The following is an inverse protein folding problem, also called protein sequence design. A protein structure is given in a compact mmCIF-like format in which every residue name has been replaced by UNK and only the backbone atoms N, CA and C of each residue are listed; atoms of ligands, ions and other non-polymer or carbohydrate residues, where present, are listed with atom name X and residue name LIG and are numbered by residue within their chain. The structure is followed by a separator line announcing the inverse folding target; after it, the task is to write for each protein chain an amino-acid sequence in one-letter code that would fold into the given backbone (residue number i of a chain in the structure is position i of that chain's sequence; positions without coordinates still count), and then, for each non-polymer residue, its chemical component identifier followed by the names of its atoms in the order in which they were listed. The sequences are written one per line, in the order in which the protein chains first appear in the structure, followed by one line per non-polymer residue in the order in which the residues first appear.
data_IF_541786180848
#
_entry.id   IF_541786180848
#
_cell.length_a   1.000
_cell.length_b   1.000
_cell.length_c   1.000
_cell.angle_alpha   90.00
_cell.angle_beta   90.00
_cell.angle_gamma   90.00
#
_symmetry.space_group_name_H-M   'P 1'
#
loop_
_entity.id
_entity.type
_entity.pdbx_description
1 polymer ?
#
# COMPACT_ATOMS: atom_id res chain seq x y z
N UNK A 1 44.08 16.91 35.42
CA UNK A 1 43.11 17.59 34.56
C UNK A 1 41.69 16.95 34.12
N UNK A 2 41.18 16.30 35.55
CA UNK A 2 40.23 17.17 36.70
C UNK A 2 38.70 18.01 36.18
N UNK A 3 37.96 17.17 36.23
CA UNK A 3 37.35 16.70 37.88
C UNK A 3 36.22 17.66 37.85
N UNK A 4 34.89 17.55 38.57
CA UNK A 4 34.27 16.03 39.19
C UNK A 4 33.28 16.19 39.50
N UNK A 5 32.44 14.68 39.85
CA UNK A 5 30.97 14.83 40.34
C UNK A 5 30.87 15.10 41.39
N UNK A 6 29.56 15.25 41.86
CA UNK A 6 29.51 16.19 43.33
C UNK A 6 28.07 15.97 43.98
N UNK A 7 27.96 14.68 44.49
CA UNK A 7 26.33 14.22 44.85
C UNK A 7 26.62 13.80 46.26
N UNK A 8 25.72 15.29 46.84
CA UNK A 8 25.71 14.57 49.00
C UNK A 8 24.67 14.02 49.10
N UNK A 9 25.07 12.71 49.59
CA UNK A 9 24.70 11.62 49.94
C UNK A 9 25.15 11.83 51.76
N UNK A 10 24.31 12.20 52.50
CA UNK A 10 24.52 11.92 54.25
C UNK A 10 23.99 10.90 54.38
N UNK A 11 24.48 9.55 55.04
CA UNK A 11 23.54 8.51 55.51
C UNK A 11 24.92 7.51 55.66
N UNK A 12 25.15 7.82 57.32
CA UNK A 12 25.27 6.60 58.04
C UNK A 12 26.38 5.91 58.46
N UNK A 13 27.03 5.83 59.83
CA UNK A 13 27.34 5.05 60.97
C UNK A 13 28.49 4.01 61.02
N UNK A 14 29.68 4.55 61.87
CA UNK A 14 30.30 3.68 62.14
C UNK A 14 31.05 3.58 63.91
N UNK A 15 30.75 3.08 64.50
CA UNK A 15 31.16 2.89 66.31
C UNK A 15 32.19 3.73 66.54
N UNK A 16 32.37 3.79 68.32
CA UNK A 16 33.95 4.23 68.96
C UNK A 16 34.79 5.27 68.49
N UNK A 17 34.53 6.43 69.39
CA UNK A 17 35.71 7.27 69.67
C UNK A 17 35.23 8.50 70.10
N UNK A 18 34.73 8.99 71.71
CA UNK A 18 35.55 8.57 72.55
C UNK A 18 36.17 10.12 72.59
N UNK A 19 35.84 11.14 73.72
CA UNK A 19 35.98 12.41 73.76
C UNK A 19 36.39 13.99 73.43
N UNK A 20 35.30 14.49 74.05
CA UNK A 20 35.47 15.87 74.51
C UNK A 20 35.72 17.01 73.39
N UNK A 21 34.35 17.82 73.56
CA UNK A 21 34.81 18.97 74.44
C UNK A 21 32.98 19.37 75.21
N UNK A 22 33.54 19.62 76.48
CA UNK A 22 32.19 20.30 77.22
C UNK A 22 32.47 21.98 77.32
N UNK A 23 30.81 22.16 77.97
CA UNK A 23 30.60 23.64 78.05
C UNK A 23 31.02 24.69 77.59
N UNK A 24 30.07 25.77 77.28
CA UNK A 24 29.86 26.80 77.44
C UNK A 24 28.16 27.16 77.29
N UNK A 25 27.97 27.31 78.88
CA UNK A 25 26.34 27.56 78.94
C UNK A 25 26.80 29.24 79.22
N UNK A 26 25.26 29.68 78.65
CA UNK A 26 24.82 31.25 79.21
C UNK A 26 23.82 31.41 78.66
N UNK A 27 23.07 31.36 79.47
CA UNK A 27 21.40 31.30 79.21
C UNK A 27 21.08 33.01 79.28
N UNK A 28 20.12 33.59 78.47
CA UNK A 28 19.32 34.56 78.67
C UNK A 28 18.09 34.13 77.51
N UNK A 29 16.83 34.37 78.71
CA UNK A 29 15.43 34.50 78.55
C UNK A 29 14.96 35.54 77.55
N UNK A 30 13.69 35.33 77.44
CA UNK A 30 12.81 35.74 76.22
C UNK A 30 12.60 35.54 75.19
N UNK A 31 11.48 34.61 75.18
CA UNK A 31 10.47 35.29 74.88
C UNK A 31 9.23 33.61 74.51
N UNK A 32 7.96 33.34 74.67
CA UNK A 32 7.60 32.22 73.78
C UNK A 32 7.15 33.29 72.83
N UNK A 33 7.39 33.37 71.39
CA UNK A 33 6.80 33.38 70.46
C UNK A 33 5.66 32.37 70.33
N UNK A 34 4.89 32.89 70.59
CA UNK A 34 3.00 32.31 70.47
C UNK A 34 3.39 32.00 68.43
N UNK A 35 3.23 31.04 68.17
CA UNK A 35 2.91 30.60 66.74
C UNK A 35 1.94 31.29 66.41
N UNK A 36 1.76 32.08 65.49
CA UNK A 36 0.67 32.49 65.27
C UNK A 36 0.04 31.80 64.90
N UNK A 37 -1.69 31.32 65.51
CA UNK A 37 -2.49 30.49 64.79
C UNK A 37 -2.53 30.50 63.60
N UNK A 38 -2.46 29.26 63.07
CA UNK A 38 -2.44 28.79 61.54
C UNK A 38 -4.01 29.37 61.44
N UNK A 39 -4.13 30.27 60.81
CA UNK A 39 -5.63 30.73 60.83
C UNK A 39 -6.72 29.76 60.09
N UNK A 40 -7.00 28.69 60.94
CA UNK A 40 -8.23 27.54 59.89
C UNK A 40 -9.11 28.37 59.13
N UNK A 41 -8.34 29.53 58.28
CA UNK A 41 -8.88 30.46 56.79
C UNK A 41 -9.65 29.21 56.47
N UNK A 42 -10.93 28.89 56.44
CA UNK A 42 -11.70 28.06 55.15
C UNK A 42 -11.06 27.26 54.07
N UNK A 43 -10.28 26.23 53.92
CA UNK A 43 -10.21 26.05 53.05
C UNK A 43 -10.59 26.29 51.78
N UNK A 44 -9.66 27.54 50.49
CA UNK A 44 -10.44 27.88 49.77
C UNK A 44 -11.53 27.50 48.89
N UNK A 45 -12.72 27.52 49.00
CA UNK A 45 -13.76 26.64 48.13
C UNK A 45 -13.08 26.64 46.64
N UNK A 46 -13.61 25.31 46.10
CA UNK A 46 -13.07 25.17 45.02
C UNK A 46 -13.46 26.57 43.85
N UNK A 47 -12.69 27.18 43.26
CA UNK A 47 -13.17 28.90 42.52
C UNK A 47 -14.21 27.96 40.92
N UNK A 48 -14.08 26.49 40.67
CA UNK A 48 -14.77 25.91 39.31
C UNK A 48 -15.96 25.12 40.67
N UNK A 49 -15.56 24.58 39.89
CA UNK A 49 -17.15 22.92 40.59
C UNK A 49 -16.38 21.74 41.24
N UNK A 50 -16.93 21.14 41.72
CA UNK A 50 -16.48 19.69 42.21
C UNK A 50 -16.96 18.86 41.62
N UNK A 51 -16.28 17.88 41.22
CA UNK A 51 -16.76 16.74 40.26
C UNK A 51 -16.16 15.59 41.04
N UNK A 52 -16.43 13.86 40.13
CA UNK A 52 -16.22 13.15 40.83
C UNK A 52 -14.73 12.72 40.48
N UNK A 53 -13.93 12.50 41.07
CA UNK A 53 -12.59 11.85 40.76
C UNK A 53 -12.28 10.99 39.35
N UNK A 54 -11.18 11.15 38.20
CA UNK A 54 -11.60 9.97 37.38
C UNK A 54 -10.87 8.78 38.08
N UNK A 55 -11.38 7.44 37.47
CA UNK A 55 -10.43 6.30 37.71
C UNK A 55 -8.76 6.38 37.26
N UNK A 56 -8.34 5.60 37.58
CA UNK A 56 -7.24 5.10 37.32
C UNK A 56 -7.05 5.24 35.85
N UNK A 57 -6.10 5.70 35.18
CA UNK A 57 -5.50 5.31 33.74
C UNK A 57 -6.79 6.37 33.19
N UNK A 58 -7.44 7.49 32.77
CA UNK A 58 -8.61 8.25 32.73
C UNK A 58 -7.18 9.64 32.71
N UNK A 59 -8.12 10.30 32.03
CA UNK A 59 -7.48 11.96 32.27
C UNK A 59 -8.11 12.65 33.00
N UNK A 60 -7.69 13.45 34.08
CA UNK A 60 -8.05 14.89 34.73
C UNK A 60 -9.36 15.21 34.21
N UNK A 61 -10.54 15.70 34.61
CA UNK A 61 -11.56 16.10 34.52
C UNK A 61 -10.95 17.51 33.45
N UNK A 62 -12.09 17.79 31.91
CA UNK A 62 -11.75 19.16 31.06
C UNK A 62 -13.01 19.30 30.96
N UNK A 63 -12.87 20.27 30.39
CA UNK A 63 -13.81 21.35 29.79
C UNK A 63 -14.21 20.87 28.42
N UNK A 64 -15.00 19.91 28.08
CA UNK A 64 -15.17 19.61 26.56
C UNK A 64 -16.39 20.97 25.31
N UNK A 65 -15.53 20.84 24.57
CA UNK A 65 -17.01 21.71 23.60
C UNK A 65 -16.91 20.41 22.33
N UNK A 66 -17.85 20.04 21.87
CA UNK A 66 -18.66 19.38 21.05
C UNK A 66 -19.31 20.33 19.71
N UNK A 67 -18.93 20.14 18.53
CA UNK A 67 -19.61 20.39 17.42
C UNK A 67 -18.71 21.12 16.07
N UNK A 68 -19.31 21.96 14.52
CA UNK A 68 -18.54 22.12 13.51
C UNK A 68 -17.18 22.84 14.10
N UNK A 69 -16.29 22.29 13.28
CA UNK A 69 -15.02 22.91 13.28
C UNK A 69 -14.85 24.34 13.08
N UNK A 70 -15.43 24.85 12.06
CA UNK A 70 -15.76 26.34 11.96
C UNK A 70 -16.39 27.10 13.23
N UNK A 71 -17.02 26.60 14.18
CA UNK A 71 -17.49 27.39 15.04
C UNK A 71 -16.78 27.25 16.69
N UNK A 72 -15.77 25.93 16.73
CA UNK A 72 -15.03 25.42 17.48
C UNK A 72 -14.79 26.97 18.36
N UNK A 73 -15.10 26.75 19.66
CA UNK A 73 -14.50 27.94 20.97
C UNK A 73 -13.06 28.05 21.15
N UNK A 74 -12.31 29.40 21.62
CA UNK A 74 -11.23 29.30 22.28
C UNK A 74 -11.66 28.54 23.63
N UNK A 75 -10.31 27.90 24.38
CA UNK A 75 -10.37 27.60 25.35
C UNK A 75 -10.78 28.77 26.52
N UNK A 76 -11.59 28.33 27.74
CA UNK A 76 -11.35 29.70 28.10
C UNK A 76 -10.74 30.15 29.44
N UNK A 77 -11.13 30.80 29.87
CA UNK A 77 -9.59 31.51 30.68
C UNK A 77 -9.57 31.01 31.56
N UNK A 78 -10.69 30.00 32.59
CA UNK A 78 -10.76 29.27 33.74
C UNK A 78 -9.89 27.90 33.37
N UNK A 79 -9.75 27.53 31.81
CA UNK A 79 -9.25 26.55 31.19
C UNK A 79 -8.30 26.79 30.40
N UNK A 80 -7.53 27.40 30.26
CA UNK A 80 -6.74 28.49 28.77
C UNK A 80 -5.99 26.87 28.34
N UNK A 81 -5.50 25.80 28.75
CA UNK A 81 -4.69 24.43 28.24
C UNK A 81 -5.43 23.65 27.11
N UNK A 82 -5.13 23.67 25.80
CA UNK A 82 -6.40 22.52 25.36
C UNK A 82 -5.34 21.32 25.37
N UNK A 83 -6.05 20.16 25.99
CA UNK A 83 -6.04 19.17 26.32
C UNK A 83 -6.19 17.95 25.38
N UNK A 84 -7.16 18.03 24.44
CA UNK A 84 -7.38 17.06 23.40
C UNK A 84 -8.39 17.96 22.67
N UNK A 85 -8.01 17.33 21.25
CA UNK A 85 -8.71 17.25 19.80
C UNK A 85 -9.17 16.34 19.42
N UNK A 86 -10.17 16.42 18.12
CA UNK A 86 -10.60 15.18 17.98
C UNK A 86 -11.89 15.60 17.07
N UNK A 87 -12.02 14.64 16.20
CA UNK A 87 -13.06 14.47 15.19
C UNK A 87 -13.73 13.20 15.13
N UNK A 88 -14.88 13.37 14.40
CA UNK A 88 -15.99 12.28 14.06
C UNK A 88 -17.21 12.56 13.39
N UNK A 89 -18.09 11.45 13.15
CA UNK A 89 -18.90 12.13 12.10
C UNK A 89 -18.29 11.98 10.75
N UNK A 90 -17.27 11.23 10.12
CA UNK A 90 -16.39 10.96 8.91
C UNK A 90 -17.07 10.27 8.09
N UNK A 91 -17.49 11.33 6.75
CA UNK A 91 -17.84 10.75 5.33
C UNK A 91 -16.61 10.43 4.26
N UNK A 92 -16.59 9.75 4.28
CA UNK A 92 -15.54 9.13 2.93
C UNK A 92 -16.10 9.82 1.47
N UNK A 93 -15.00 10.12 1.03
CA UNK A 93 -14.59 10.52 -0.20
C UNK A 93 -15.13 9.84 -1.25
N UNK A 94 -15.50 10.29 -2.15
CA UNK A 94 -15.87 9.01 -3.45
C UNK A 94 -14.34 8.46 -4.13
N UNK A 95 -14.66 6.87 -3.90
CA UNK A 95 -13.84 6.16 -4.26
C UNK A 95 -13.83 6.32 -6.17
N UNK A 96 -12.57 7.16 -6.80
CA UNK A 96 -12.38 7.00 -8.48
C UNK A 96 -12.08 5.63 -8.68
N UNK A 97 -12.88 5.06 -9.77
CA UNK A 97 -12.41 4.18 -10.58
C UNK A 97 -11.07 4.32 -11.23
N UNK A 98 -10.50 3.04 -11.05
CA UNK A 98 -9.27 2.43 -11.45
C UNK A 98 -9.10 2.82 -13.30
N UNK A 99 -8.02 2.77 -13.60
CA UNK A 99 -8.15 3.43 -15.17
C UNK A 99 -8.12 1.58 -15.65
N UNK A 100 -8.28 1.49 -16.91
CA UNK A 100 -7.91 0.57 -17.68
C UNK A 100 -6.95 -0.46 -17.88
N UNK A 101 -6.33 -0.91 -17.31
CA UNK A 101 -4.79 -1.41 -17.93
C UNK A 101 -4.79 -2.27 -19.50
N UNK A 102 -4.29 -1.20 -20.27
CA UNK A 102 -3.85 -2.45 -21.91
C UNK A 102 -2.58 -2.74 -22.09
N UNK A 103 -2.21 -3.52 -22.93
CA UNK A 103 -0.54 -4.03 -23.19
C UNK A 103 -0.38 -3.51 -24.74
N UNK A 104 0.71 -3.13 -24.87
CA UNK A 104 1.34 -2.77 -26.49
C UNK A 104 1.52 -4.67 -26.99
N UNK A 105 1.50 -4.21 -28.10
CA UNK A 105 1.68 -5.50 -28.86
C UNK A 105 3.17 -6.08 -28.62
N UNK A 106 3.20 -7.68 -28.55
CA UNK A 106 4.68 -8.01 -27.94
C UNK A 106 5.50 -7.87 -29.05
N UNK A 107 6.61 -7.20 -29.03
CA UNK A 107 7.82 -7.86 -30.01
C UNK A 107 7.92 -8.83 -30.23
N UNK A 108 8.01 -9.88 -31.41
CA UNK A 108 8.33 -11.12 -32.10
C UNK A 108 8.98 -11.52 -33.30
N UNK A 109 9.46 -12.51 -33.29
CA UNK A 109 10.58 -12.81 -34.63
C UNK A 109 10.12 -14.47 -34.80
N UNK A 110 10.07 -14.53 -36.56
CA UNK A 110 9.83 -15.79 -36.53
C UNK A 110 11.29 -16.39 -36.99
N UNK A 111 11.29 -17.66 -36.25
CA UNK A 111 12.55 -18.31 -36.56
C UNK A 111 11.67 -19.47 -37.77
N UNK A 112 13.47 -19.39 -38.87
CA UNK A 112 12.95 -20.27 -40.10
C UNK A 112 13.33 -21.38 -39.72
N UNK A 113 12.61 -22.56 -40.10
CA UNK A 113 12.92 -24.02 -39.90
C UNK A 113 14.06 -24.25 -41.06
N UNK A 114 15.35 -25.07 -40.10
CA UNK A 114 16.57 -25.22 -41.03
C UNK A 114 16.52 -26.66 -41.19
N UNK A 115 15.52 -27.59 -40.24
CA UNK A 115 15.84 -28.83 -40.52
C UNK A 115 14.81 -29.44 -41.38
N UNK A 116 15.26 -29.13 -42.81
CA UNK A 116 14.35 -29.97 -43.98
C UNK A 116 15.17 -31.45 -44.24
N UNK A 117 13.79 -32.28 -44.82
CA UNK A 117 14.41 -33.63 -44.75
C UNK A 117 13.61 -33.59 -46.37
N UNK A 118 14.05 -34.77 -47.27
CA UNK A 118 13.39 -35.53 -48.02
C UNK A 118 13.11 -36.83 -48.07
N UNK A 119 12.37 -37.46 -48.57
CA UNK A 119 12.06 -38.99 -48.19
C UNK A 119 12.19 -39.68 -49.47
N UNK A 120 12.57 -40.92 -49.56
CA UNK A 120 12.34 -41.72 -50.88
C UNK A 120 10.96 -42.41 -51.06
N UNK A 121 9.50 -41.44 -50.25
CA UNK A 121 8.35 -41.85 -50.78
C UNK A 121 7.71 -40.50 -50.69
N UNK A 122 6.18 -40.64 -51.42
CA UNK A 122 5.47 -39.54 -50.64
C UNK A 122 4.09 -40.39 -50.31
N UNK A 123 3.69 -40.09 -48.99
CA UNK A 123 3.81 -38.98 -48.70
C UNK A 123 5.51 -38.99 -47.43
N UNK A 124 5.64 -37.91 -47.00
CA UNK A 124 6.87 -37.96 -46.07
C UNK A 124 6.42 -39.15 -44.70
N UNK A 125 7.59 -39.23 -44.24
CA UNK A 125 7.09 -40.30 -42.90
C UNK A 125 6.79 -41.75 -42.86
N UNK A 126 6.74 -42.18 -44.40
CA UNK A 126 6.15 -43.94 -44.71
C UNK A 126 6.97 -44.62 -43.60
N UNK A 127 6.67 -45.27 -43.06
CA UNK A 127 7.48 -46.70 -42.18
C UNK A 127 8.27 -47.10 -43.00
N UNK A 128 10.00 -47.48 -42.86
CA UNK A 128 10.54 -47.77 -43.58
C UNK A 128 10.76 -47.38 -45.27
N UNK A 129 10.50 -46.40 -45.09
CA UNK A 129 11.43 -45.24 -46.57
C UNK A 129 12.52 -44.79 -45.81
N UNK A 130 13.76 -44.23 -46.41
CA UNK A 130 14.67 -43.55 -46.55
C UNK A 130 14.58 -41.75 -46.09
N UNK A 131 14.99 -41.20 -45.01
CA UNK A 131 14.91 -39.88 -44.69
C UNK A 131 16.57 -39.62 -45.31
N UNK A 132 16.55 -38.05 -45.95
CA UNK A 132 17.95 -37.69 -46.32
C UNK A 132 17.90 -36.53 -45.89
N UNK A 133 18.63 -36.25 -44.80
CA UNK A 133 18.52 -34.53 -44.58
C UNK A 133 19.05 -33.42 -45.67
N UNK A 134 18.27 -33.10 -45.71
CA UNK A 134 18.67 -31.34 -46.59
C UNK A 134 18.13 -30.20 -46.02
N UNK A 135 19.13 -30.15 -44.74
CA UNK A 135 19.11 -29.37 -43.52
C UNK A 135 20.31 -27.66 -43.63
N UNK A 136 19.42 -26.74 -43.79
CA UNK A 136 20.39 -25.57 -43.41
C UNK A 136 21.38 -25.68 -42.33
N UNK A 137 22.26 -25.01 -42.55
CA UNK A 137 23.67 -24.71 -41.13
C UNK A 137 22.55 -23.98 -40.23
N UNK A 138 23.42 -24.39 -38.97
CA UNK A 138 22.66 -23.08 -37.80
C UNK A 138 22.71 -22.45 -38.01
N UNK A 139 21.91 -21.54 -37.40
CA UNK A 139 21.82 -19.64 -37.49
C UNK A 139 21.66 -19.40 -38.58
N UNK A 140 20.80 -20.17 -39.74
CA UNK A 140 20.28 -19.66 -41.03
C UNK A 140 19.72 -18.78 -40.95
N UNK A 141 19.41 -17.74 -41.57
CA UNK A 141 18.63 -16.46 -41.78
C UNK A 141 17.80 -16.27 -43.08
N UNK A 142 17.78 -17.92 -43.65
CA UNK A 142 17.06 -17.95 -45.08
C UNK A 142 17.38 -17.54 -46.23
N UNK A 143 19.00 -16.76 -46.29
CA UNK A 143 19.94 -16.82 -47.48
C UNK A 143 19.82 -18.00 -48.28
N UNK A 144 20.18 -17.96 -49.50
CA UNK A 144 20.07 -18.71 -50.32
C UNK A 144 21.30 -19.63 -50.02
N UNK A 145 21.42 -21.46 -49.52
CA UNK A 145 22.50 -22.25 -49.05
C UNK A 145 22.48 -23.25 -50.35
N UNK A 146 23.67 -23.91 -50.55
CA UNK A 146 23.40 -25.41 -51.05
C UNK A 146 24.28 -26.26 -49.78
N UNK A 147 24.09 -26.21 -48.74
CA UNK A 147 24.29 -26.97 -47.57
C UNK A 147 23.70 -28.57 -47.93
N UNK A 148 24.20 -29.96 -47.59
CA UNK A 148 23.40 -30.63 -47.81
C UNK A 148 22.74 -30.96 -48.92
N UNK A 149 22.96 -30.56 -49.88
CA UNK A 149 22.25 -30.81 -51.48
C UNK A 149 21.60 -31.93 -51.89
N UNK A 150 21.13 -32.38 -52.74
CA UNK A 150 21.18 -33.72 -53.13
C UNK A 150 21.34 -33.97 -54.31
N UNK A 151 22.39 -34.82 -54.89
CA UNK A 151 22.67 -34.82 -56.57
C UNK A 151 21.01 -35.68 -57.15
N UNK A 152 21.29 -35.27 -58.43
CA UNK A 152 20.12 -35.70 -59.25
C UNK A 152 20.06 -36.97 -59.66
N UNK A 153 19.65 -38.07 -59.45
CA UNK A 153 19.48 -39.41 -59.09
C UNK A 153 20.01 -39.95 -57.99
N UNK A 154 20.12 -39.29 -57.22
CA UNK A 154 20.99 -39.76 -55.73
C UNK A 154 20.39 -41.26 -54.96
N UNK A 155 20.68 -42.35 -54.74
CA UNK A 155 19.88 -43.71 -54.28
C UNK A 155 20.01 -43.64 -52.66
N UNK A 156 19.03 -43.73 -52.28
CA UNK A 156 19.15 -43.75 -50.67
C UNK A 156 18.32 -45.27 -50.49
N UNK A 157 18.56 -46.00 -50.08
CA UNK A 157 18.25 -47.94 -49.59
C UNK A 157 17.57 -48.44 -50.64
N UNK A 158 18.01 -48.40 -51.81
CA UNK A 158 17.28 -48.56 -53.43
C UNK A 158 16.55 -47.75 -53.95
N UNK A 159 16.33 -46.75 -53.22
CA UNK A 159 14.79 -45.52 -54.12
C UNK A 159 15.92 -44.36 -54.38
N UNK A 160 14.86 -43.58 -55.11
CA UNK A 160 15.69 -42.42 -55.41
C UNK A 160 15.12 -41.41 -53.78
N UNK A 161 16.73 -40.91 -53.23
CA UNK A 161 16.10 -39.88 -52.14
C UNK A 161 15.50 -39.35 -51.61
N UNK A 162 15.32 -38.47 -53.21
CA UNK A 162 14.26 -37.29 -53.45
C UNK A 162 12.90 -37.48 -54.21
N UNK A 163 11.69 -37.81 -53.62
CA UNK A 163 10.32 -38.29 -53.78
C UNK A 163 9.54 -37.04 -52.89
N UNK A 164 9.85 -36.86 -52.24
CA UNK A 164 8.88 -35.86 -51.11
C UNK A 164 10.07 -34.54 -50.41
N UNK A 165 9.97 -33.68 -50.06
CA UNK A 165 10.48 -32.76 -49.22
C UNK A 165 9.57 -32.48 -48.07
N UNK A 166 9.90 -32.65 -46.90
CA UNK A 166 9.48 -32.35 -45.91
C UNK A 166 10.02 -30.71 -44.83
N UNK A 167 9.42 -30.03 -44.82
CA UNK A 167 9.56 -28.74 -44.61
C UNK A 167 8.44 -28.75 -43.06
N UNK A 168 9.69 -28.75 -42.16
CA UNK A 168 9.59 -28.44 -40.53
C UNK A 168 8.53 -26.93 -40.16
N UNK A 169 7.95 -26.70 -39.35
CA UNK A 169 6.86 -25.54 -38.85
C UNK A 169 8.07 -24.46 -38.62
N UNK A 170 7.53 -22.97 -38.88
CA UNK A 170 8.30 -22.10 -38.49
C UNK A 170 7.60 -22.01 -36.73
N UNK A 171 8.93 -21.27 -36.19
CA UNK A 171 8.19 -20.65 -34.78
C UNK A 171 8.45 -19.41 -34.53
N UNK A 172 7.16 -19.23 -33.82
CA UNK A 172 7.53 -17.84 -33.37
C UNK A 172 8.13 -17.59 -32.08
N UNK A 173 8.73 -17.06 -31.93
CA UNK A 173 9.84 -16.37 -30.42
C UNK A 173 9.10 -14.88 -30.07
N UNK A 174 8.48 -15.26 -29.11
CA UNK A 174 7.50 -14.36 -28.56
C UNK A 174 8.64 -13.29 -27.85
N UNK A 175 8.13 -12.08 -27.46
CA UNK A 175 9.00 -10.44 -26.64
C UNK A 175 8.40 -10.86 -25.80
N UNK A 176 8.53 -9.42 -24.60
CA UNK A 176 7.31 -9.18 -24.11
C UNK A 176 6.53 -7.67 -24.47
N UNK A 177 5.42 -7.43 -23.77
CA UNK A 177 4.34 -6.60 -23.98
C UNK A 177 4.85 -5.21 -22.59
N UNK A 178 4.58 -3.99 -23.40
CA UNK A 178 4.86 -3.34 -22.29
C UNK A 178 3.75 -2.42 -22.11
N UNK A 179 3.47 -2.69 -20.68
CA UNK A 179 2.26 -2.36 -19.75
C UNK A 179 1.65 -0.98 -20.33
N UNK A 180 0.16 -0.66 -20.53
CA UNK A 180 -0.03 0.91 -19.87
C UNK A 180 -1.58 0.92 -19.75
N UNK A 181 -1.80 2.30 -19.58
CA UNK A 181 -2.96 2.69 -18.78
C UNK A 181 -3.36 3.24 -20.10
N UNK A 182 -4.92 2.90 -20.10
CA UNK A 182 -6.34 2.96 -21.03
C UNK A 182 -6.36 4.65 -20.83
N UNK A 183 -6.37 5.85 -21.38
CA UNK A 183 -6.32 7.07 -21.62
C UNK A 183 -7.11 7.67 -20.81
N UNK A 184 -7.09 8.29 -19.84
CA UNK A 184 -8.22 8.79 -18.85
C UNK A 184 -9.07 9.96 -19.57
N UNK A 185 -10.60 9.24 -19.37
CA UNK A 185 -11.50 10.70 -20.11
C UNK A 185 -11.09 11.88 -19.45
N UNK A 186 -11.49 12.65 -20.03
CA UNK A 186 -11.31 14.41 -19.89
C UNK A 186 -11.89 14.32 -18.28
N UNK A 187 -11.34 14.64 -17.24
CA UNK A 187 -11.48 14.67 -16.34
C UNK A 187 -12.74 15.86 -15.78
N UNK A 188 -13.77 15.51 -14.85
CA UNK A 188 -14.38 16.45 -14.12
C UNK A 188 -13.75 16.26 -13.05
N UNK A 189 -13.12 17.94 -12.41
CA UNK A 189 -13.38 18.32 -10.90
C UNK A 189 -12.51 17.77 -10.08
N UNK A 190 -11.51 18.10 -9.42
CA UNK A 190 -10.89 18.41 -8.38
C UNK A 190 -10.90 17.38 -7.73
N UNK A 191 -9.73 16.51 -6.71
CA UNK A 191 -10.65 15.29 -6.38
C UNK A 191 -11.13 15.60 -4.91
N UNK A 192 -12.44 15.25 -4.58
CA UNK A 192 -12.91 15.20 -3.22
C UNK A 192 -11.30 14.40 -2.11
N UNK A 193 -11.00 14.88 -1.21
CA UNK A 193 -9.78 14.11 -0.20
C UNK A 193 -10.30 12.83 -0.19
N UNK A 194 -9.49 12.45 0.97
CA UNK A 194 -10.00 11.17 1.78
C UNK A 194 -11.40 11.13 2.32
N UNK A 195 -11.56 12.23 2.51
CA UNK A 195 -13.31 12.63 3.45
C UNK A 195 -12.85 13.64 3.66
N UNK A 196 -13.84 13.82 5.08
CA UNK A 196 -14.40 14.95 5.86
C UNK A 196 -14.77 14.44 7.17
N UNK A 197 -14.60 15.25 7.98
CA UNK A 197 -15.28 15.29 9.30
C UNK A 197 -16.16 15.87 9.49
N UNK A 198 -17.13 15.89 10.21
CA UNK A 198 -18.45 16.79 10.21
C UNK A 198 -18.33 17.89 11.54
N UNK A 199 -17.79 16.97 12.41
CA UNK A 199 -17.91 17.44 14.26
C UNK A 199 -16.53 17.26 14.55
N UNK A 200 -15.81 18.12 15.26
CA UNK A 200 -14.88 18.47 15.89
C UNK A 200 -14.66 18.53 17.83
N UNK A 201 -14.78 18.26 18.51
CA UNK A 201 -13.97 18.23 19.88
C UNK A 201 -13.23 18.96 20.45
N UNK A 202 -13.03 19.79 21.33
CA UNK A 202 -12.12 20.47 22.31
C UNK A 202 -12.03 20.10 23.60
N UNK A 203 -11.01 19.37 24.34
CA UNK A 203 -11.01 19.73 25.46
C UNK A 203 -10.33 20.90 26.06
N UNK A 204 -10.37 21.12 27.15
CA UNK A 204 -9.76 22.52 27.92
C UNK A 204 -9.87 22.08 28.79
N UNK A 205 -8.36 22.47 29.93
CA UNK A 205 -7.99 22.02 31.07
C UNK A 205 -7.20 23.38 31.77
N UNK A 206 -7.48 23.93 33.39
CA UNK A 206 -6.70 24.97 33.87
C UNK A 206 -6.72 23.96 35.27
N UNK A 207 -5.66 25.28 35.86
CA UNK A 207 -5.08 24.48 37.10
C UNK A 207 -6.38 25.57 38.38
N UNK A 208 -6.83 23.92 39.12
CA UNK A 208 -8.01 24.25 40.26
C UNK A 208 -7.72 23.66 41.17
N UNK A 209 -6.33 24.74 42.21
CA UNK A 209 -6.04 23.52 43.26
C UNK A 209 -6.62 23.42 44.69
N UNK A 210 -7.83 24.04 44.78
CA UNK A 210 -8.51 24.03 45.74
C UNK A 210 -9.34 22.94 46.31
N UNK A 211 -9.22 21.97 47.30
CA UNK A 211 -9.60 20.77 47.92
C UNK A 211 -11.39 20.59 47.69
N UNK A 212 -11.76 19.58 47.02
CA UNK A 212 -13.36 19.75 47.11
C UNK A 212 -13.87 19.06 49.05
N UNK A 213 -14.72 19.31 49.52
CA UNK A 213 -15.30 19.38 50.29
C UNK A 213 -15.10 17.12 50.78
N UNK A 214 -15.90 16.56 49.78
CA UNK A 214 -15.81 15.22 49.17
C UNK A 214 -14.00 14.75 48.86
N UNK A 215 -13.52 13.65 49.92
CA UNK A 215 -12.44 13.34 49.62
C UNK A 215 -12.30 12.76 47.79
N UNK A 216 -14.05 12.25 47.54
CA UNK A 216 -13.96 11.48 46.49
C UNK A 216 -13.97 12.25 45.17
N UNK A 217 -13.96 13.59 45.25
CA UNK A 217 -14.39 14.42 44.42
C UNK A 217 -13.01 15.53 43.56
N UNK A 218 -12.95 16.25 43.19
CA UNK A 218 -11.48 17.06 42.49
C UNK A 218 -12.14 18.74 41.72
N UNK A 219 -11.54 19.20 42.38
CA UNK A 219 -11.83 20.82 41.75
C UNK A 219 -11.49 20.52 40.14
N UNK A 220 -12.30 21.22 39.13
CA UNK A 220 -12.03 21.22 38.14
C UNK A 220 -12.55 23.00 37.56
N UNK A 221 -12.37 23.43 36.36
CA UNK A 221 -13.04 24.60 36.15
C UNK A 221 -14.59 24.47 35.59
N UNK A 222 -15.10 25.27 36.21
CA UNK A 222 -16.68 25.38 35.46
C UNK A 222 -17.13 25.74 34.67
N UNK A 223 -17.84 25.49 33.66
CA UNK A 223 -18.28 25.66 31.80
C UNK A 223 -18.22 26.97 32.07
N UNK A 224 -17.96 28.01 31.14
CA UNK A 224 -18.90 29.08 31.06
C UNK A 224 -20.05 29.53 31.10
N UNK A 225 -20.59 30.18 31.86
CA UNK A 225 -22.47 30.61 32.09
C UNK A 225 -22.41 32.11 31.57
N UNK A 226 -23.93 32.51 30.75
CA UNK A 226 -24.16 33.43 30.21
C UNK A 226 -24.02 33.68 28.82
N UNK A 227 -23.52 35.23 28.39
CA UNK A 227 -23.03 35.53 27.10
C UNK A 227 -21.54 34.70 26.88
N UNK A 228 -20.84 34.57 27.82
CA UNK A 228 -19.56 34.03 27.66
C UNK A 228 -19.73 32.21 27.66
N UNK A 229 -20.96 31.51 27.56
CA UNK A 229 -21.15 30.52 27.51
C UNK A 229 -21.62 30.26 25.81
N UNK A 230 -20.64 29.10 24.48
CA UNK A 230 -20.93 28.56 23.70
C UNK A 230 -22.66 28.45 23.38
N UNK A 231 -23.54 28.38 22.24
CA UNK A 231 -24.54 27.63 22.40
C UNK A 231 -24.19 26.13 22.83
N UNK A 232 -23.46 25.67 22.16
CA UNK A 232 -23.56 24.23 22.40
C UNK A 232 -22.83 23.76 23.88
N UNK A 233 -22.67 24.93 24.33
CA UNK A 233 -21.99 24.59 25.89
C UNK A 233 -20.84 24.00 25.76
N UNK A 234 -20.76 23.82 27.13
CA UNK A 234 -19.20 23.08 27.57
C UNK A 234 -19.53 21.79 28.77
N UNK A 235 -19.31 20.29 28.01
CA UNK A 235 -19.21 19.44 29.39
C UNK A 235 -18.14 19.04 29.92
N UNK A 236 -18.55 18.46 30.97
CA UNK A 236 -17.47 18.23 31.80
C UNK A 236 -17.04 16.48 31.72
N UNK A 237 -15.89 16.23 31.21
CA UNK A 237 -15.46 14.86 30.73
C UNK A 237 -13.89 14.63 31.09
N UNK A 238 -13.86 13.19 30.97
CA UNK A 238 -12.29 12.16 31.01
C UNK A 238 -12.36 12.07 30.00
N UNK A 239 -11.54 12.02 29.09
CA UNK A 239 -10.42 10.95 28.07
C UNK A 239 -9.92 9.92 28.33
N UNK A 240 -9.97 8.86 27.66
CA UNK A 240 -8.88 7.85 27.77
C UNK A 240 -8.66 7.30 25.89
N UNK A 241 -7.24 6.94 25.38
CA UNK A 241 -6.69 6.54 24.11
C UNK A 241 -7.41 5.06 23.84
N UNK A 242 -8.31 5.07 22.90
CA UNK A 242 -8.66 4.04 22.23
C UNK A 242 -10.05 4.11 22.20
N UNK A 243 -10.82 2.92 21.89
CA UNK A 243 -12.55 2.80 22.44
C UNK A 243 -12.67 1.77 23.95
N UNK A 244 -13.48 2.68 24.55
CA UNK A 244 -13.15 1.97 26.28
C UNK A 244 -14.75 2.30 27.06
N UNK A 245 -15.34 1.55 27.43
CA UNK A 245 -16.54 1.51 28.27
C UNK A 245 -16.62 2.97 29.49
N UNK A 246 -17.34 3.73 29.46
CA UNK A 246 -17.32 4.72 30.43
C UNK A 246 -17.85 4.41 31.52
N UNK A 247 -17.20 5.05 32.67
CA UNK A 247 -17.63 4.40 34.16
C UNK A 247 -18.78 4.94 34.57
N UNK A 248 -19.35 4.65 36.03
CA UNK A 248 -20.83 5.09 36.11
C UNK A 248 -20.95 6.21 36.72
N UNK A 249 -19.87 7.39 37.34
CA UNK A 249 -19.68 8.46 37.09
C UNK A 249 -19.25 9.44 36.09
N UNK A 250 -19.32 8.83 35.35
CA UNK A 250 -18.94 9.96 33.70
C UNK A 250 -19.46 9.01 32.46
N UNK A 251 -21.17 8.62 32.22
CA UNK A 251 -22.02 7.61 32.02
C UNK A 251 -21.90 7.79 30.27
N UNK A 252 -21.92 9.32 29.77
CA UNK A 252 -22.01 9.59 28.38
C UNK A 252 -20.89 9.61 27.59
N UNK A 253 -21.04 8.70 26.49
CA UNK A 253 -19.92 8.04 25.79
C UNK A 253 -19.88 8.92 24.48
N UNK A 254 -18.60 9.71 24.33
CA UNK A 254 -18.32 9.99 22.87
C UNK A 254 -17.01 9.41 22.66
N UNK A 255 -16.71 9.30 21.04
CA UNK A 255 -15.55 8.77 20.82
C UNK A 255 -15.00 9.15 19.20
N UNK A 256 -14.31 9.77 19.39
CA UNK A 256 -13.52 10.84 18.25
C UNK A 256 -11.98 9.84 17.82
N UNK A 257 -11.38 10.73 16.65
CA UNK A 257 -10.49 10.28 16.00
C UNK A 257 -9.66 11.68 15.54
N UNK A 258 -8.29 11.46 15.62
CA UNK A 258 -7.47 12.68 15.30
C UNK A 258 -7.18 12.53 13.92
N UNK A 259 -7.50 11.92 12.97
CA UNK A 259 -7.57 12.39 11.87
C UNK A 259 -8.05 10.35 10.56
N UNK A 260 -8.31 11.01 9.59
CA UNK A 260 -8.23 9.36 8.60
C UNK A 260 -6.73 9.38 7.44
N UNK A 261 -6.38 8.09 7.68
CA UNK A 261 -5.70 7.62 6.58
C UNK A 261 -5.95 7.43 5.14
N UNK A 262 -6.03 8.01 3.80
CA UNK A 262 -6.29 7.21 2.53
C UNK A 262 -5.15 6.46 1.94
N UNK A 263 -5.23 4.97 1.80
CA UNK A 263 -4.28 4.63 1.25
C UNK A 263 -4.77 4.16 -0.33
N UNK A 264 -6.38 4.41 -0.40
CA UNK A 264 -6.88 4.04 -2.10
C UNK A 264 -5.98 4.66 -2.83
N UNK A 265 -6.07 3.06 -4.10
CA UNK A 265 -4.97 3.36 -5.11
C UNK A 265 -5.10 2.37 -5.76
N UNK A 266 -4.59 2.04 -7.28
CA UNK A 266 -4.80 1.32 -8.13
C UNK A 266 -3.48 0.40 -8.47
N UNK A 267 -4.09 -1.35 -7.96
CA UNK A 267 -3.08 -2.00 -8.59
C UNK A 267 -1.58 -1.54 -9.66
N UNK A 268 -0.67 -1.61 -9.51
CA UNK A 268 -0.08 -1.39 -11.01
C UNK A 268 -0.36 -2.25 -12.43
N UNK A 269 -0.78 -1.53 -13.42
CA UNK A 269 -0.67 -1.99 -14.70
C UNK A 269 0.38 -3.30 -15.30
N UNK A 270 0.36 -4.34 -15.18
CA UNK A 270 1.14 -5.49 -15.75
C UNK A 270 0.56 -6.24 -17.56
N UNK A 271 1.29 -6.88 -17.86
CA UNK A 271 0.80 -8.11 -18.72
C UNK A 271 1.06 -9.37 -18.77
N UNK A 272 0.52 -9.83 -19.14
CA UNK A 272 0.69 -11.51 -19.21
C UNK A 272 2.12 -11.77 -20.40
N UNK A 273 2.20 -13.29 -20.61
CA UNK A 273 2.96 -13.72 -21.55
C UNK A 273 2.31 -13.77 -22.71
N UNK A 274 3.14 -13.33 -23.83
CA UNK A 274 2.40 -13.49 -25.48
C UNK A 274 1.49 -14.55 -25.66
N UNK A 275 0.72 -14.74 -25.95
CA UNK A 275 -0.23 -15.74 -27.07
C UNK A 275 -0.97 -15.70 -27.82
N UNK A 276 -1.01 -16.29 -28.73
CA UNK A 276 -1.66 -16.60 -30.33
C UNK A 276 -0.61 -16.26 -31.36
N UNK A 277 0.66 -16.28 -31.21
CA UNK A 277 1.96 -15.50 -32.35
C UNK A 277 1.73 -16.60 -33.30
N UNK A 278 1.70 -16.26 -34.58
CA UNK A 278 1.74 -16.70 -35.81
C UNK A 278 2.93 -16.84 -36.82
N UNK A 279 3.20 -17.49 -37.63
CA UNK A 279 4.49 -16.64 -38.59
C UNK A 279 4.21 -17.84 -39.56
N UNK A 280 3.98 -17.11 -40.99
CA UNK A 280 4.14 -17.93 -42.34
C UNK A 280 5.44 -17.99 -42.97
N UNK A 281 6.41 -18.82 -43.67
CA UNK A 281 7.23 -18.42 -44.35
C UNK A 281 7.51 -19.38 -45.54
N UNK A 282 7.97 -18.25 -46.69
CA UNK A 282 8.00 -19.07 -47.99
C UNK A 282 8.82 -19.84 -47.78
N UNK A 283 9.41 -20.77 -47.83
CA UNK A 283 10.51 -22.05 -48.69
C UNK A 283 10.77 -22.34 -50.19
N UNK A 284 11.47 -22.23 -50.24
CA UNK A 284 11.87 -22.37 -51.59
C UNK A 284 12.82 -23.56 -51.77
N UNK A 285 12.59 -24.38 -52.72
CA UNK A 285 14.25 -25.49 -53.08
C UNK A 285 14.32 -25.05 -54.83
N UNK A 286 15.77 -25.30 -54.73
CA UNK A 286 15.69 -25.27 -56.21
C UNK A 286 16.69 -26.35 -56.47
N UNK A 287 17.02 -26.75 -57.91
CA UNK A 287 18.08 -27.65 -58.44
C UNK A 287 19.50 -27.04 -58.76
N UNK A 288 19.73 -25.94 -58.62
CA UNK A 288 21.10 -25.43 -58.58
C UNK A 288 21.48 -24.92 -57.34
N UNK A 289 23.07 -24.75 -57.23
CA UNK A 289 23.55 -24.10 -55.78
C UNK A 289 23.07 -22.75 -56.19
N UNK A 290 22.64 -22.32 -57.16
CA UNK A 290 22.62 -20.58 -56.79
C UNK A 290 21.15 -20.06 -56.72
N UNK A 291 20.43 -20.58 -56.18
CA UNK A 291 18.68 -20.61 -55.85
C UNK A 291 18.04 -19.84 -57.32
N UNK A 292 18.78 -21.03 -58.75
CA UNK A 292 17.82 -19.85 -59.33
C UNK A 292 17.04 -20.57 -60.47
N UNK A 293 17.17 -22.07 -60.44
CA UNK A 293 16.46 -22.69 -61.22
C UNK A 293 15.36 -23.75 -60.09
N UNK A 294 14.11 -23.13 -60.27
CA UNK A 294 13.41 -23.46 -58.91
C UNK A 294 12.69 -24.97 -59.51
N UNK A 295 12.71 -25.59 -58.07
CA UNK A 295 11.83 -27.18 -58.13
C UNK A 295 10.80 -26.32 -57.41
N UNK A 296 10.53 -26.40 -56.38
CA UNK A 296 9.39 -26.31 -55.43
C UNK A 296 9.24 -24.80 -54.35
N UNK A 297 8.09 -24.50 -54.03
CA UNK A 297 8.11 -23.04 -52.97
C UNK A 297 7.01 -23.60 -52.62
N UNK A 298 6.78 -23.31 -51.20
CA UNK A 298 5.33 -23.39 -51.07
C UNK A 298 5.92 -22.88 -49.16
N UNK A 299 4.31 -22.00 -48.82
CA UNK A 299 3.98 -21.38 -48.02
C UNK A 299 3.71 -22.49 -46.48
N UNK A 300 4.55 -22.10 -45.43
CA UNK A 300 4.64 -23.41 -44.42
C UNK A 300 4.46 -21.80 -43.27
N UNK A 301 3.55 -22.56 -42.21
CA UNK A 301 2.91 -21.92 -41.20
C UNK A 301 3.32 -22.27 -40.26
N UNK A 302 3.24 -21.74 -38.79
CA UNK A 302 3.67 -22.60 -37.54
C UNK A 302 2.86 -23.39 -37.20
N UNK A 303 1.72 -23.32 -37.72
CA UNK A 303 0.67 -24.87 -36.89
C UNK A 303 1.29 -26.43 -37.10
N UNK A 304 1.74 -26.89 -38.53
CA UNK A 304 2.46 -27.50 -38.75
C UNK A 304 3.22 -27.97 -39.92
N UNK A 305 4.32 -28.53 -39.63
CA UNK A 305 5.33 -29.27 -40.60
C UNK A 305 3.92 -29.51 -42.18
N UNK A 306 4.91 -29.05 -43.12
CA UNK A 306 4.27 -29.44 -44.75
C UNK A 306 5.11 -30.40 -45.41
N UNK A 307 4.34 -31.73 -45.84
CA UNK A 307 5.68 -32.27 -46.83
C UNK A 307 4.63 -32.29 -48.66
N UNK A 308 5.51 -32.24 -49.29
CA UNK A 308 4.92 -32.14 -50.57
C UNK A 308 5.75 -32.82 -51.43
N UNK A 309 4.92 -33.21 -52.10
CA UNK A 309 5.71 -34.02 -53.79
C UNK A 309 6.73 -33.10 -54.72
N UNK A 310 7.96 -34.02 -54.80
CA UNK A 310 8.71 -33.36 -55.73
C UNK A 310 8.86 -34.56 -56.91
N UNK A 311 9.24 -34.22 -58.02
CA UNK A 311 9.56 -34.72 -58.71
C UNK A 311 10.52 -36.16 -59.03
N UNK A 312 10.42 -37.23 -58.74
CA UNK A 312 11.33 -38.38 -58.01
C UNK A 312 12.87 -38.33 -58.92
N UNK A 313 13.87 -38.30 -58.19
CA UNK A 313 14.91 -37.96 -58.55
C UNK A 313 15.82 -36.23 -59.42
N UNK A 314 14.66 -35.47 -58.79
CA UNK A 314 15.41 -34.58 -58.89
C UNK A 314 16.25 -33.90 -58.26
N UNK A 315 17.45 -32.87 -58.86
CA UNK A 315 18.19 -32.50 -57.72
C UNK A 315 17.64 -31.76 -56.42
N UNK A 316 18.18 -31.33 -55.71
CA UNK A 316 18.21 -30.38 -54.94
C UNK A 316 19.14 -29.73 -54.01
N UNK A 317 19.68 -28.73 -55.01
CA UNK A 317 21.07 -28.12 -55.14
C UNK A 317 21.00 -26.85 -53.75
N UNK A 318 19.80 -26.15 -53.72
CA UNK A 318 20.32 -25.34 -52.60
C UNK A 318 18.46 -24.98 -52.09
N UNK A 319 18.37 -24.06 -51.07
CA UNK A 319 17.28 -23.92 -50.08
C UNK A 319 16.99 -22.41 -49.98
N UNK A 320 16.48 -21.52 -50.15
CA UNK A 320 15.80 -20.44 -49.50
C UNK A 320 14.87 -20.17 -48.61
N UNK A 321 14.55 -19.34 -47.52
CA UNK A 321 13.14 -19.32 -46.80
C UNK A 321 13.13 -17.77 -46.66
N UNK A 322 11.93 -17.17 -46.63
CA UNK A 322 11.66 -15.76 -46.17
C UNK A 322 10.33 -15.86 -45.26
N UNK A 323 10.47 -14.77 -44.34
CA UNK A 323 8.88 -14.61 -43.75
C UNK A 323 8.39 -13.64 -44.49
N UNK A 324 7.10 -14.17 -44.58
CA UNK A 324 6.34 -13.80 -45.63
C UNK A 324 4.93 -12.81 -44.24
N UNK A 325 4.50 -13.63 -43.27
CA UNK A 325 3.65 -12.62 -42.42
C UNK A 325 4.20 -13.23 -40.61
N UNK A 326 3.82 -12.14 -40.06
CA UNK A 326 3.98 -12.85 -38.44
C UNK A 326 3.13 -11.94 -37.89
N UNK A 327 2.58 -12.48 -37.32
CA UNK A 327 1.72 -11.63 -36.06
C UNK A 327 2.10 -12.40 -34.65
N UNK A 328 2.24 -10.97 -33.86
CA UNK A 328 3.17 -11.41 -32.53
C UNK A 328 2.18 -11.87 -31.69
N UNK A 329 0.90 -11.94 -32.10
CA UNK A 329 -0.13 -12.07 -30.92
C UNK A 329 -0.22 -11.29 -29.96
N UNK A 330 -0.89 -11.41 -28.59
CA UNK A 330 -1.20 -10.60 -27.85
C UNK A 330 -1.17 -10.65 -26.47
N UNK A 331 -0.88 -9.83 -25.81
CA UNK A 331 -0.93 -10.03 -24.01
C UNK A 331 -2.28 -9.83 -23.42
N UNK A 332 -2.46 -10.18 -22.17
CA UNK A 332 -3.67 -9.93 -21.39
C UNK A 332 -3.40 -9.11 -20.42
N UNK A 333 -4.17 -7.95 -20.32
CA UNK A 333 -3.72 -7.03 -19.30
C UNK A 333 -4.18 -7.68 -18.22
N UNK A 334 -3.20 -7.12 -17.10
CA UNK A 334 -3.46 -7.24 -15.33
C UNK A 334 -3.44 -5.93 -14.08
N UNK A 335 -3.88 -6.23 -13.64
CA UNK A 335 -3.86 -4.77 -12.69
C UNK A 335 -5.48 -4.05 -12.50
N UNK A 336 -4.59 -2.97 -12.08
CA UNK A 336 -5.82 -1.77 -12.90
C UNK A 336 -7.31 -2.16 -11.28
N UNK A 337 -7.15 -2.62 -10.54
CA UNK A 337 -8.03 -3.32 -9.78
C UNK A 337 -7.81 -2.42 -8.48
N UNK A 338 -8.80 -1.94 -8.07
CA UNK A 338 -9.03 -0.81 -6.39
C UNK A 338 -7.97 -1.41 -5.08
N UNK A 339 -6.89 -1.00 -4.63
CA UNK A 339 -6.64 -1.21 -3.77
C UNK A 339 -6.95 -0.65 -2.37
N UNK A 340 -6.24 -0.91 -1.28
CA UNK A 340 -6.33 -0.24 0.10
C UNK A 340 -7.72 0.50 0.63
N UNK A 341 -7.56 1.20 1.42
CA UNK A 341 -8.92 2.02 2.28
C UNK A 341 -8.71 3.04 2.66
N UNK A 342 -10.08 3.56 3.35
CA UNK A 342 -9.59 4.74 4.31
C UNK A 342 -9.96 3.82 5.94
N UNK A 343 -9.06 4.55 6.78
CA UNK A 343 -8.85 4.22 7.97
C UNK A 343 -9.21 5.45 8.91
N UNK A 344 -9.61 5.25 10.36
CA UNK A 344 -9.03 6.25 10.97
C UNK A 344 -8.40 6.11 12.00
N UNK A 345 -7.95 7.18 12.56
CA UNK A 345 -6.55 7.01 13.38
C UNK A 345 -6.63 7.93 14.81
N UNK A 346 -5.68 7.34 15.50
CA UNK A 346 -5.70 8.07 17.08
C UNK A 346 -7.37 7.84 17.53
N UNK A 347 -7.84 6.81 17.62
CA UNK A 347 -9.04 6.66 18.59
C UNK A 347 -8.87 7.06 19.69
N UNK A 348 -10.05 8.15 20.17
CA UNK A 348 -10.16 8.50 21.71
C UNK A 348 -11.81 8.64 22.62
N UNK A 349 -11.53 8.07 23.74
CA UNK A 349 -13.03 7.52 23.97
C UNK A 349 -13.35 9.40 25.35
N UNK A 350 -13.93 9.70 25.17
CA UNK A 350 -14.73 10.57 25.63
C UNK A 350 -15.88 10.41 26.50
N UNK A 351 -15.81 10.76 27.85
CA UNK A 351 -16.32 10.44 28.90
C UNK A 351 -16.96 11.62 29.84
N UNK A 352 -18.53 11.68 29.56
CA UNK A 352 -19.14 12.98 30.12
C UNK A 352 -20.18 12.80 31.13
N UNK A 353 -19.89 13.32 32.09
CA UNK A 353 -21.15 13.88 33.28
C UNK A 353 -22.10 14.52 32.14
N UNK A 354 -23.62 13.87 32.41
CA UNK A 354 -24.52 13.89 32.15
C UNK A 354 -24.68 15.65 32.70
N UNK A 355 -25.25 16.37 31.50
CA UNK A 355 -26.17 18.14 30.99
C UNK A 355 -27.00 17.87 32.88
N UNK A 356 -27.01 19.02 33.39
CA UNK A 356 -27.90 19.45 34.79
C UNK A 356 -29.31 19.37 34.20
N UNK A 357 -30.25 18.78 33.98
CA UNK A 357 -31.23 19.04 33.38
C UNK A 357 -32.01 20.24 33.84
N UNK A 358 -31.92 21.35 33.22
CA UNK A 358 -32.81 22.89 33.77
C UNK A 358 -33.91 22.50 34.42
N UNK A 359 -34.00 23.01 35.86
CA UNK A 359 -35.43 22.73 36.61
C UNK A 359 -36.56 23.21 35.34
N UNK A 360 -37.33 23.04 35.78
CA UNK A 360 -38.68 23.44 35.25
C UNK A 360 -38.62 24.74 35.86
N UNK A 361 -39.01 25.84 34.89
CA UNK A 361 -39.29 27.11 34.96
C UNK A 361 -41.00 27.16 35.90
N UNK A 362 -40.83 27.53 36.65
CA UNK A 362 -42.46 27.53 37.67
C UNK A 362 -43.10 28.73 36.54
N UNK A 363 -44.62 27.68 36.41
CA UNK A 363 -45.53 28.46 35.56
C UNK A 363 -46.17 29.24 36.54
#
# INVERSE_FOLDING_TARGET
MDGGDGADACGDAGPDAGDACADGDAGADFDSATVPELDTGTPAACPGQCVPREPFGWSEPALLWIGPEDRAPDCPAAAPIVAFEGRTDFTAGASRPCPACLCDPPDASCELPAAWSTYASFPCDVPGAAETPFAAPGGWDGSCTSAGAIDAGQMCDGALCAQSLQIPAPRVLPGSCAPRIAEEPEEPEEPEGAGSFAIFARACTGTAFAPCADPGMTCTPAPPAGEAAPPEGFLTCIHREGERDCPATYPDRHVFYAGAEDTRGCAPCGCAEPTGGTCSVLASAFSDEACSQFVVGVVVNSEASICTGIVPGTALGSRSASVVSLDPGTCEPTGGEPTGGVALLGTATLCCRPEPIPDPVPA
#
